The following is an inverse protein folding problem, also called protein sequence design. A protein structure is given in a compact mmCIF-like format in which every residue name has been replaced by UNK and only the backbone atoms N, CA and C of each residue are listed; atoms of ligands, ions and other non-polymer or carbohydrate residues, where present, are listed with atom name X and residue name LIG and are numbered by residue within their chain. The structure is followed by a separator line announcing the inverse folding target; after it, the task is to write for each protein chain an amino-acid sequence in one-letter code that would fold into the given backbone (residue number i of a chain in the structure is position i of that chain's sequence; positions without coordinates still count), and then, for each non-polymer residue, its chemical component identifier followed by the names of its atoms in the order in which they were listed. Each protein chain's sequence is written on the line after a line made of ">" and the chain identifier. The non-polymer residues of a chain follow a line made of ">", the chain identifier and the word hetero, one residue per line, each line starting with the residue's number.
data_IF_586557648697
#
_entry.id   IF_586557648697
#
_cell.length_a   1.000
_cell.length_b   1.000
_cell.length_c   1.000
_cell.angle_alpha   90.00
_cell.angle_beta   90.00
_cell.angle_gamma   90.00
#
_symmetry.space_group_name_H-M   'P 1'
#
loop_
_entity.id
_entity.type
_entity.pdbx_description
1 polymer ?
#
# COMPACT_ATOMS: atom_id res chain seq x y z
N UNK A 1 -38.85 3.41 -10.29
CA UNK A 1 -38.22 4.11 -10.44
C UNK A 1 -37.74 4.69 -8.53
N UNK A 2 -36.39 4.16 -8.61
CA UNK A 2 -35.36 4.71 -7.29
C UNK A 2 -35.12 6.17 -7.32
N UNK A 3 -35.88 6.96 -6.46
CA UNK A 3 -35.53 8.68 -6.29
C UNK A 3 -34.45 8.78 -5.51
N UNK A 4 -33.21 9.54 -5.85
CA UNK A 4 -32.08 9.47 -4.73
C UNK A 4 -32.06 11.21 -4.73
N UNK A 5 -32.46 11.19 -3.58
CA UNK A 5 -32.31 12.88 -3.22
C UNK A 5 -30.74 12.87 -2.66
N UNK A 6 -30.66 13.71 -2.74
CA UNK A 6 -28.79 14.67 -2.83
C UNK A 6 -29.17 15.41 -1.49
N UNK A 7 -29.48 15.62 -0.34
CA UNK A 7 -29.58 16.53 0.57
C UNK A 7 -28.16 16.34 1.18
N UNK A 8 -27.47 17.63 0.81
CA UNK A 8 -25.99 18.08 1.31
C UNK A 8 -26.19 18.17 2.97
N UNK A 9 -26.11 17.59 4.00
CA UNK A 9 -25.93 17.86 5.18
C UNK A 9 -24.79 18.31 5.65
N UNK A 10 -25.56 20.24 6.32
CA UNK A 10 -24.63 20.92 6.67
C UNK A 10 -23.53 20.50 8.05
N UNK A 11 -21.96 20.50 7.56
CA UNK A 11 -21.06 19.78 8.44
C UNK A 11 -20.25 19.05 7.87
N UNK A 12 -20.78 18.68 6.67
CA UNK A 12 -19.64 17.79 5.67
C UNK A 12 -18.61 17.93 4.81
N UNK A 13 -17.96 19.40 5.41
CA UNK A 13 -16.95 19.72 5.16
C UNK A 13 -15.56 19.22 5.57
N UNK A 14 -15.87 17.81 5.12
CA UNK A 14 -14.92 16.33 5.64
C UNK A 14 -13.62 16.91 4.96
N UNK A 15 -12.49 17.41 5.44
CA UNK A 15 -11.24 17.37 4.59
C UNK A 15 -11.03 15.81 4.28
N UNK A 16 -10.85 15.39 3.21
CA UNK A 16 -10.55 13.65 2.62
C UNK A 16 -8.60 14.34 2.75
N UNK A 17 -8.42 13.31 2.82
CA UNK A 17 -6.87 12.87 3.24
C UNK A 17 -6.54 12.85 1.79
N UNK A 18 -5.30 13.93 1.40
CA UNK A 18 -4.90 13.95 0.37
C UNK A 18 -4.11 12.50 -0.24
N UNK A 19 -4.96 12.08 -1.42
CA UNK A 19 -5.03 11.03 -2.42
C UNK A 19 -3.05 11.02 -2.83
N UNK A 20 -1.89 10.26 -2.14
CA UNK A 20 -0.67 10.45 -2.68
C UNK A 20 -0.41 9.86 -4.13
N UNK A 21 0.22 10.48 -4.97
CA UNK A 21 0.61 11.01 -5.91
C UNK A 21 1.30 8.98 -6.82
N UNK A 22 0.83 8.43 -7.72
CA UNK A 22 1.72 7.68 -8.12
C UNK A 22 3.62 7.19 -8.07
N UNK A 23 4.17 8.30 -8.32
CA UNK A 23 5.17 8.43 -8.19
C UNK A 23 5.81 8.45 -7.10
N UNK A 24 5.19 9.17 -5.82
CA UNK A 24 5.93 8.82 -4.21
C UNK A 24 5.68 7.64 -4.12
N UNK A 25 4.48 6.52 -4.38
CA UNK A 25 4.42 5.19 -3.81
C UNK A 25 5.36 4.54 -4.46
N UNK A 26 6.42 4.50 -3.23
CA UNK A 26 7.37 3.48 -3.13
C UNK A 26 7.07 2.13 -3.06
N UNK A 27 7.53 1.08 -3.96
CA UNK A 27 6.87 -0.05 -4.26
C UNK A 27 7.77 -1.65 -3.77
N UNK A 28 8.22 -1.57 -2.39
CA UNK A 28 8.74 -2.14 -1.89
C UNK A 28 8.91 -3.69 -1.88
N UNK A 29 7.49 -4.12 -1.54
CA UNK A 29 7.12 -5.35 -1.47
C UNK A 29 6.58 -6.03 -3.05
N UNK A 30 7.96 -6.95 -3.47
CA UNK A 30 8.01 -7.34 -4.76
C UNK A 30 7.27 -8.66 -4.26
N UNK A 31 7.01 -9.15 -4.98
CA UNK A 31 6.23 -10.31 -5.82
C UNK A 31 7.51 -11.65 -5.50
N UNK A 32 7.65 -12.33 -4.84
CA UNK A 32 8.92 -13.41 -4.99
C UNK A 32 8.63 -14.89 -5.72
N UNK A 33 7.90 -14.61 -6.78
CA UNK A 33 7.47 -15.61 -7.58
C UNK A 33 8.11 -15.73 -8.70
N UNK A 34 8.12 -16.56 -9.74
CA UNK A 34 9.06 -16.42 -10.93
C UNK A 34 8.35 -16.47 -11.77
N UNK A 35 9.13 -15.31 -12.74
CA UNK A 35 7.87 -14.44 -13.69
C UNK A 35 7.22 -13.97 -13.57
N UNK A 36 6.89 -13.46 -12.12
CA UNK A 36 6.32 -12.18 -11.76
C UNK A 36 7.03 -10.82 -11.28
N UNK A 37 6.70 -9.54 -12.19
CA UNK A 37 7.86 -8.57 -11.73
C UNK A 37 6.53 -7.61 -11.02
N UNK A 38 5.55 -8.16 -10.62
CA UNK A 38 4.26 -7.16 -9.77
C UNK A 38 5.42 -6.29 -8.77
N UNK A 39 5.47 -5.30 -8.19
CA UNK A 39 5.47 -4.69 -6.88
C UNK A 39 4.64 -3.94 -6.38
N UNK A 40 4.37 -4.17 -5.08
CA UNK A 40 3.32 -3.25 -4.39
C UNK A 40 3.83 -2.49 -3.54
N UNK A 41 3.05 -1.13 -2.95
CA UNK A 41 3.42 -0.33 -1.84
C UNK A 41 3.19 -0.65 -0.40
N UNK A 42 2.42 -1.59 -0.37
CA UNK A 42 2.54 -2.25 1.03
C UNK A 42 1.88 -3.84 1.22
N UNK A 43 2.32 -4.65 2.16
CA UNK A 43 2.14 -5.87 2.62
C UNK A 43 0.72 -6.31 1.92
N UNK A 44 -0.08 -5.57 2.32
CA UNK A 44 -1.48 -6.26 2.23
C UNK A 44 -2.09 -6.30 0.61
N UNK A 45 -0.97 -5.44 -0.13
CA UNK A 45 -1.84 -5.73 -1.72
C UNK A 45 -0.64 -6.42 -2.25
N UNK A 46 0.43 -6.45 -1.55
CA UNK A 46 1.18 -8.22 -2.07
C UNK A 46 0.59 -8.97 -1.80
N UNK A 47 -0.15 -9.60 -0.63
CA UNK A 47 -1.24 -10.82 0.39
C UNK A 47 -1.77 -10.54 -0.72
N UNK A 48 -2.76 -10.13 -1.15
CA UNK A 48 -3.99 -9.55 -2.01
C UNK A 48 -3.22 -10.39 -3.27
N UNK A 49 -2.28 -9.95 -3.93
CA UNK A 49 -2.07 -10.37 -5.70
C UNK A 49 -1.61 -11.69 -5.26
N UNK A 50 -0.80 -12.41 -4.27
CA UNK A 50 -0.34 -13.83 -4.02
C UNK A 50 -1.66 -14.38 -3.75
N UNK A 51 -2.51 -14.20 -3.00
CA UNK A 51 -3.56 -14.91 -3.15
C UNK A 51 -4.44 -15.15 -4.32
N UNK A 52 -4.26 -13.88 -4.81
CA UNK A 52 -5.38 -13.84 -6.41
C UNK A 52 -4.60 -14.03 -7.89
N UNK A 53 -3.04 -14.19 -7.54
CA UNK A 53 -2.33 -14.79 -8.50
C UNK A 53 -1.71 -16.63 -8.81
N UNK A 54 -2.15 -16.93 -7.27
CA UNK A 54 -1.66 -17.71 -6.57
C UNK A 54 -0.54 -18.12 -6.51
N UNK A 55 0.46 -17.20 -6.40
CA UNK A 55 2.31 -17.18 -5.93
C UNK A 55 2.35 -17.78 -5.20
N UNK A 56 1.77 -18.70 -4.35
CA UNK A 56 1.76 -19.16 -3.38
C UNK A 56 1.40 -19.01 -1.86
N UNK A 57 2.21 -19.16 -0.70
CA UNK A 57 1.79 -18.59 0.30
C UNK A 57 1.58 -17.18 0.50
N UNK A 58 1.03 -16.53 1.56
CA UNK A 58 0.75 -15.21 2.36
C UNK A 58 2.13 -15.40 3.00
N UNK A 59 2.75 -13.77 3.28
CA UNK A 59 3.68 -13.87 3.39
C UNK A 59 3.24 -12.94 4.76
N UNK A 60 4.75 -13.34 5.47
CA UNK A 60 3.92 -12.71 7.04
C UNK A 60 4.81 -11.19 7.56
N UNK A 61 3.91 -10.54 8.12
CA UNK A 61 4.80 -9.42 8.83
C UNK A 61 6.12 -9.32 9.07
N UNK A 62 6.21 -10.66 9.60
CA UNK A 62 7.98 -10.92 10.47
C UNK A 62 8.77 -11.31 9.34
N UNK A 63 9.15 -11.74 7.93
CA UNK A 63 9.75 -12.09 7.41
C UNK A 63 10.34 -10.48 6.85
N UNK A 64 9.23 -9.31 7.38
CA UNK A 64 9.43 -7.77 6.20
C UNK A 64 9.75 -7.02 7.64
N UNK A 65 10.35 -7.45 8.74
CA UNK A 65 10.82 -6.96 9.92
C UNK A 65 12.02 -5.91 9.54
N UNK A 66 13.10 -6.94 9.24
CA UNK A 66 14.28 -6.23 8.71
C UNK A 66 14.43 -5.41 7.88
N UNK A 67 13.50 -5.69 6.62
CA UNK A 67 13.01 -4.41 5.40
C UNK A 67 12.65 -3.25 6.27
N UNK A 68 11.13 -3.46 7.52
CA UNK A 68 10.98 -2.06 7.54
C UNK A 68 11.58 -1.81 8.82
N UNK A 69 12.84 -2.54 8.91
CA UNK A 69 13.79 -1.63 10.10
C UNK A 69 14.99 -0.68 9.26
N UNK A 70 15.19 -1.53 8.03
CA UNK A 70 16.07 -0.72 6.92
C UNK A 70 15.70 0.16 6.61
N UNK A 71 14.24 0.59 6.15
CA UNK A 71 13.51 0.94 5.40
C UNK A 71 13.52 2.66 6.56
N UNK A 72 13.18 2.32 7.80
CA UNK A 72 13.20 3.33 8.47
C UNK A 72 14.19 4.00 8.82
N UNK A 73 15.06 3.59 8.87
CA UNK A 73 16.60 3.64 9.18
C UNK A 73 17.38 4.80 7.78
N UNK A 74 17.03 4.44 6.63
CA UNK A 74 17.11 4.70 5.36
C UNK A 74 16.44 6.15 5.39
N UNK A 75 15.11 6.20 5.53
CA UNK A 75 14.24 7.70 5.76
C UNK A 75 15.02 8.41 6.74
N UNK A 76 15.42 7.88 7.91
CA UNK A 76 15.69 9.06 9.10
C UNK A 76 17.41 9.56 8.85
N UNK A 77 17.99 8.54 7.89
CA UNK A 77 19.98 9.33 7.81
C UNK A 77 19.54 9.81 6.33
N UNK A 78 18.28 9.76 5.43
CA UNK A 78 18.18 10.18 3.90
C UNK A 78 17.47 12.29 4.73
N UNK A 79 17.24 12.03 5.57
CA UNK A 79 16.17 13.25 6.07
C UNK A 79 17.73 14.05 7.06
N UNK A 80 18.31 13.65 7.21
CA UNK A 80 19.42 14.37 7.97
C UNK A 80 20.57 14.68 7.64
N UNK A 81 20.46 14.99 5.87
CA UNK A 81 21.35 15.41 4.61
C UNK A 81 21.14 16.22 4.28
#
# INVERSE_FOLDING_TARGET
>A
SKTYSFVSLPGNAVRKRPRHRYDEIERLYHCSWSGCTKSYGTLNHLNAHIVMQRHGNKRTPAEFKELRKQWRKAKKEGSER
#
